data_IF_420162013343
#
_entry.id   IF_420162013343
#
_cell.length_a   1.000
_cell.length_b   1.000
_cell.length_c   1.000
_cell.angle_alpha   90.00
_cell.angle_beta   90.00
_cell.angle_gamma   90.00
#
_symmetry.space_group_name_H-M   'P 1'
#
loop_
_entity.id
_entity.type
_entity.pdbx_description
1 polymer ?
#
# COMPACT_ATOMS: atom_id res chain seq x y z
N UNK A 1 3.99 21.87 5.83
CA UNK A 1 3.07 20.18 5.05
C UNK A 1 3.86 19.55 5.28
N UNK A 2 3.80 18.08 6.08
CA UNK A 2 4.10 16.82 5.94
C UNK A 2 4.32 16.55 4.63
N UNK A 3 5.76 16.09 4.51
CA UNK A 3 6.19 15.47 2.96
C UNK A 3 6.14 13.65 2.73
N UNK A 4 5.54 13.43 1.95
CA UNK A 4 5.49 12.19 2.12
C UNK A 4 6.19 12.11 0.46
N UNK A 5 7.46 10.90 0.63
CA UNK A 5 7.56 10.17 -0.58
C UNK A 5 7.13 8.45 -0.67
N UNK A 6 6.79 8.51 -2.05
CA UNK A 6 6.13 6.95 -2.44
C UNK A 6 7.22 6.72 -3.25
N UNK A 7 7.58 5.26 -2.56
CA UNK A 7 8.29 4.63 -4.10
C UNK A 7 7.86 3.17 -4.08
N UNK A 8 8.00 3.58 -5.83
CA UNK A 8 6.80 2.68 -6.92
C UNK A 8 5.51 3.16 -7.18
N UNK A 9 5.46 2.93 -8.67
CA UNK A 9 4.28 3.78 -9.40
C UNK A 9 3.36 2.32 -9.84
N UNK A 10 3.20 1.18 -9.78
CA UNK A 10 2.13 0.63 -9.41
C UNK A 10 0.95 0.33 -8.59
N UNK A 11 -0.27 -0.07 -8.65
CA UNK A 11 -1.65 -0.11 -8.14
C UNK A 11 -0.97 -0.01 -6.16
N UNK A 12 -0.41 -0.55 -5.72
CA UNK A 12 -0.17 0.29 -4.02
C UNK A 12 0.53 0.96 -4.48
N UNK A 13 1.01 2.07 -4.74
CA UNK A 13 2.10 3.08 -4.73
C UNK A 13 1.46 4.40 -5.04
N UNK A 14 0.43 4.42 -6.12
CA UNK A 14 -0.29 5.33 -6.66
C UNK A 14 -1.87 5.36 -5.85
N UNK A 15 -2.23 4.58 -5.37
CA UNK A 15 -2.81 4.39 -4.06
C UNK A 15 -2.93 5.19 -3.33
N UNK A 16 -1.65 4.38 -2.62
CA UNK A 16 -1.14 5.32 -1.43
C UNK A 16 -0.53 7.67 -1.32
N UNK A 17 0.16 7.18 -2.83
CA UNK A 17 0.32 8.63 -3.15
C UNK A 17 -1.25 9.33 -3.33
N UNK A 18 -2.10 9.02 -4.10
CA UNK A 18 -3.71 9.50 -3.90
C UNK A 18 -4.10 9.95 -2.74
N UNK A 19 -3.91 8.52 -1.78
CA UNK A 19 -4.40 8.89 -0.49
C UNK A 19 -3.74 10.27 0.39
N UNK A 20 -2.42 9.67 0.26
CA UNK A 20 -1.85 11.51 0.87
C UNK A 20 -2.09 12.40 0.65
N UNK A 21 -2.36 12.51 -0.67
CA UNK A 21 -2.44 13.86 -1.47
C UNK A 21 -3.95 14.16 -1.33
N UNK A 22 -5.02 13.39 -0.52
CA UNK A 22 -6.82 14.03 -0.15
C UNK A 22 -5.92 14.04 0.92
N UNK A 23 -4.99 13.54 1.97
CA UNK A 23 -5.01 14.16 3.09
C UNK A 23 -4.42 15.19 3.73
N UNK A 24 -3.77 15.73 2.31
CA UNK A 24 -3.13 17.00 2.71
C UNK A 24 -2.00 17.29 2.78
N UNK A 25 -1.05 16.01 2.46
CA UNK A 25 0.33 16.20 2.24
C UNK A 25 1.09 16.52 0.91
N UNK A 26 2.55 17.24 1.10
CA UNK A 26 3.28 17.50 0.09
C UNK A 26 3.44 15.66 -0.48
N UNK A 27 3.50 15.72 -1.53
CA UNK A 27 3.23 14.08 -2.61
C UNK A 27 4.27 14.32 -3.44
N UNK A 28 5.56 13.43 -3.28
CA UNK A 28 5.91 12.69 -4.40
C UNK A 28 6.63 11.55 -4.61
N UNK A 29 6.37 11.05 -5.77
CA UNK A 29 6.39 9.65 -6.03
C UNK A 29 7.45 9.25 -7.51
N UNK A 30 8.47 8.03 -6.70
CA UNK A 30 9.28 8.07 -8.05
C UNK A 30 9.41 6.56 -8.16
N UNK A 31 9.91 6.00 -9.19
CA UNK A 31 9.56 4.87 -9.66
C UNK A 31 11.50 4.65 -10.61
N UNK A 32 12.32 3.60 -10.15
CA UNK A 32 13.06 3.88 -11.35
C UNK A 32 12.56 2.93 -12.61
N UNK A 33 11.67 2.27 -12.72
CA UNK A 33 10.94 1.35 -14.29
C UNK A 33 10.44 2.81 -14.64
N UNK A 34 9.31 2.01 -15.61
CA UNK A 34 8.65 3.13 -16.25
C UNK A 34 6.92 2.48 -15.54
N UNK A 35 5.84 3.81 -15.16
CA UNK A 35 5.13 3.54 -14.57
C UNK A 35 4.36 3.48 -15.87
N UNK A 36 3.09 2.58 -15.68
CA UNK A 36 1.89 2.28 -16.57
C UNK A 36 1.57 3.44 -16.40
N UNK A 37 1.03 3.60 -18.30
CA UNK A 37 0.42 4.90 -18.38
C UNK A 37 -0.80 5.75 -17.91
N UNK A 38 -2.12 4.54 -17.69
CA UNK A 38 -2.87 4.63 -16.37
C UNK A 38 -2.82 4.97 -14.90
N UNK A 39 -1.90 4.57 -14.67
CA UNK A 39 -1.37 5.34 -13.41
C UNK A 39 -0.62 6.68 -13.09
N UNK A 40 0.05 6.50 -14.27
CA UNK A 40 0.52 8.17 -14.55
C UNK A 40 -0.33 9.13 -14.74
N UNK A 41 -1.49 8.77 -15.79
CA UNK A 41 -2.84 9.49 -15.65
C UNK A 41 -3.65 9.83 -14.24
N UNK A 42 -4.06 8.60 -13.51
CA UNK A 42 -4.19 8.96 -12.54
C UNK A 42 -3.36 10.01 -11.88
N UNK A 43 -2.32 9.78 -11.34
CA UNK A 43 -0.82 10.59 -10.59
C UNK A 43 -1.11 12.06 -11.25
N UNK A 44 -1.03 12.46 -12.70
CA UNK A 44 -1.64 13.57 -13.05
C UNK A 44 -2.74 14.39 -12.94
N UNK A 45 -4.15 13.54 -12.57
CA UNK A 45 -5.20 13.59 -12.42
C UNK A 45 -5.06 14.18 -10.73
N UNK A 46 -4.48 14.01 -10.22
CA UNK A 46 -4.78 14.13 -8.87
C UNK A 46 -3.46 15.35 -8.61
N UNK A 47 -3.06 15.74 -9.69
CA UNK A 47 -1.95 16.67 -9.31
C UNK A 47 -0.71 16.39 -8.32
N UNK A 48 -0.32 14.92 -8.47
CA UNK A 48 0.45 14.71 -8.07
C UNK A 48 1.71 14.43 -8.82
N UNK A 49 3.09 14.77 -8.14
CA UNK A 49 4.46 15.03 -9.02
C UNK A 49 4.67 13.71 -8.89
N UNK A 50 5.63 13.04 -10.24
CA UNK A 50 6.37 12.30 -10.01
C UNK A 50 7.54 11.97 -10.97
N UNK A 51 8.76 11.38 -11.13
CA UNK A 51 9.72 10.82 -11.64
C UNK A 51 9.08 9.48 -11.90
N UNK A 52 9.69 9.18 -13.15
CA UNK A 52 10.11 7.56 -13.52
C UNK A 52 11.33 7.60 -14.29
N UNK A 53 12.09 6.24 -14.28
CA UNK A 53 12.90 5.34 -14.98
C UNK A 53 14.30 6.02 -14.20
N UNK A 54 14.40 6.42 -12.82
CA UNK A 54 15.39 6.68 -12.53
C UNK A 54 14.97 7.25 -10.78
N UNK A 55 15.97 7.73 -9.76
CA UNK A 55 15.57 7.85 -8.61
C UNK A 55 16.42 9.60 -8.31
N UNK A 56 15.92 10.74 -7.89
CA UNK A 56 16.52 11.62 -7.99
C UNK A 56 16.27 11.67 -6.42
N UNK A 57 17.76 11.76 -5.66
CA UNK A 57 17.96 11.56 -4.35
C UNK A 57 17.40 12.90 -3.87
N UNK A 58 17.67 13.88 -4.61
CA UNK A 58 17.45 14.63 -3.48
C UNK A 58 16.30 15.24 -3.28
N UNK A 59 15.20 14.71 -4.03
CA UNK A 59 13.94 15.00 -4.21
C UNK A 59 13.17 13.31 -3.26
N UNK A 60 13.99 12.65 -2.85
CA UNK A 60 13.32 11.30 -2.46
C UNK A 60 14.06 11.56 -0.49
N UNK A 61 15.03 12.05 -0.33
CA UNK A 61 16.31 12.04 1.18
C UNK A 61 15.27 13.01 1.58
N UNK A 62 14.53 13.92 1.11
CA UNK A 62 14.12 15.11 2.34
C UNK A 62 12.47 14.39 2.90
N UNK A 63 12.16 13.43 2.36
CA UNK A 63 11.50 13.11 2.96
C UNK A 63 11.05 12.77 4.46
N UNK A 64 9.64 12.95 5.20
CA UNK A 64 9.29 13.00 6.59
C UNK A 64 9.04 11.93 6.85
N UNK A 65 8.68 11.18 6.19
CA UNK A 65 8.01 9.89 6.03
C UNK A 65 7.75 9.49 4.24
N UNK A 66 8.22 7.74 4.03
CA UNK A 66 8.18 7.28 2.79
C UNK A 66 7.42 5.90 3.20
N UNK A 67 6.18 5.78 2.50
CA UNK A 67 5.60 4.54 1.71
C UNK A 67 6.45 4.15 0.43
N UNK A 68 6.52 2.66 0.86
CA UNK A 68 7.35 1.84 -0.19
C UNK A 68 6.33 0.56 -0.44
N UNK A 69 6.61 0.37 -2.13
CA UNK A 69 5.89 -0.65 -2.62
C UNK A 69 6.40 -2.08 -2.26
N UNK A 70 5.37 -3.04 -1.66
CA UNK A 70 5.77 -4.33 -1.43
C UNK A 70 7.02 -5.03 -2.63
N UNK A 71 7.01 -4.54 -3.19
CA UNK A 71 7.96 -4.94 -4.75
C UNK A 71 9.23 -4.49 -4.84
N UNK A 72 9.61 -3.34 -4.02
CA UNK A 72 10.99 -3.04 -3.58
C UNK A 72 11.51 -3.62 -2.63
N UNK A 73 12.72 -3.96 -2.99
CA UNK A 73 13.78 -4.96 -1.83
C UNK A 73 14.11 -3.59 -1.07
N UNK A 74 14.32 -4.15 0.24
CA UNK A 74 15.46 -3.52 1.16
C UNK A 74 16.53 -3.05 1.02
N UNK A 75 17.28 -4.24 -0.14
CA UNK A 75 18.63 -4.27 -0.42
C UNK A 75 19.15 -3.03 -1.14
N UNK A 76 17.88 -2.12 -1.61
CA UNK A 76 18.08 -0.92 -2.94
C UNK A 76 18.98 0.11 -2.30
N UNK A 77 19.72 0.66 -2.74
CA UNK A 77 20.72 1.89 -2.23
C UNK A 77 19.72 2.88 -1.95
N UNK A 78 18.34 3.41 -2.41
CA UNK A 78 18.10 4.62 -1.94
C UNK A 78 17.03 4.01 -1.13
N UNK A 79 16.82 2.64 -0.78
CA UNK A 79 16.11 2.54 0.60
C UNK A 79 16.93 2.21 1.89
N UNK A 80 17.86 1.79 1.31
CA UNK A 80 19.00 1.77 2.40
C UNK A 80 19.58 3.47 3.25
N UNK A 81 19.80 4.53 2.32
CA UNK A 81 20.23 5.63 2.54
C UNK A 81 18.95 6.20 3.41
N UNK A 82 17.45 6.07 3.03
CA UNK A 82 16.39 6.20 3.88
C UNK A 82 16.46 5.50 5.37
N UNK A 83 16.99 4.44 5.48
CA UNK A 83 17.05 3.66 6.70
C UNK A 83 18.11 4.33 7.51
N UNK A 84 19.86 4.79 7.08
CA UNK A 84 20.95 5.16 7.51
C UNK A 84 20.36 6.51 7.86
N UNK A 85 19.81 7.22 7.69
CA UNK A 85 19.26 8.40 7.46
C UNK A 85 18.17 8.45 9.28
N UNK A 86 17.61 7.20 9.19
CA UNK A 86 16.53 7.12 10.05
C UNK A 86 14.79 7.76 9.53
N UNK A 87 14.67 7.72 8.48
CA UNK A 87 13.53 7.74 8.03
C UNK A 87 12.65 6.68 8.02
N UNK A 88 11.51 7.23 8.75
CA UNK A 88 10.48 5.79 8.60
C UNK A 88 9.78 5.90 7.33
N UNK A 89 9.98 4.65 7.04
CA UNK A 89 9.53 3.51 5.79
C UNK A 89 8.34 2.85 6.24
N UNK A 90 7.15 2.84 5.78
CA UNK A 90 5.94 1.89 6.25
C UNK A 90 5.50 1.56 4.96
N UNK A 91 4.16 0.82 4.56
CA UNK A 91 3.68 -0.07 3.84
C UNK A 91 2.79 0.73 3.36
N UNK A 92 1.77 0.02 2.76
CA UNK A 92 0.77 1.06 2.02
C UNK A 92 -0.28 0.66 3.08
N UNK A 93 -0.48 -0.66 3.46
CA UNK A 93 -1.01 -1.53 4.65
C UNK A 93 -1.49 0.02 5.58
N UNK A 94 0.16 -0.03 5.77
CA UNK A 94 0.23 0.74 7.28
C UNK A 94 -0.34 1.96 7.17
N UNK A 95 -0.13 2.71 6.48
CA UNK A 95 -0.36 4.08 5.81
C UNK A 95 -2.30 4.52 5.58
N UNK A 96 -2.83 3.11 4.86
CA UNK A 96 -3.97 3.53 4.74
C UNK A 96 -4.75 3.09 5.99
N UNK A 97 -3.96 1.95 6.82
CA UNK A 97 -4.80 1.95 8.04
C UNK A 97 -5.07 2.61 8.81
N UNK A 98 -4.39 4.05 9.01
CA UNK A 98 -4.11 5.36 9.86
C UNK A 98 -5.86 6.03 9.72
N UNK A 99 -6.26 6.16 7.86
CA UNK A 99 -6.87 6.88 8.01
C UNK A 99 -8.69 6.17 7.47
N UNK A 100 -8.24 4.90 7.85
CA UNK A 100 -9.61 3.87 7.84
C UNK A 100 -10.22 3.24 9.15
N UNK A 101 -11.42 3.36 9.60
CA UNK A 101 -12.23 3.08 10.71
C UNK A 101 -13.14 2.04 10.25
N UNK A 102 -13.07 1.48 8.80
CA UNK A 102 -13.57 0.09 9.01
C UNK A 102 -13.00 -1.11 9.50
N UNK A 103 -14.11 -2.14 10.00
CA UNK A 103 -13.44 -3.23 10.31
C UNK A 103 -12.66 -4.17 9.23
N UNK A 104 -11.68 -4.74 9.96
CA UNK A 104 -10.28 -5.42 8.98
C UNK A 104 -10.32 -6.93 8.80
N UNK A 105 -10.65 -7.49 7.78
CA UNK A 105 -10.66 -9.03 7.92
C UNK A 105 -9.48 -9.45 6.93
N UNK A 106 -8.35 -9.57 7.78
CA UNK A 106 -6.59 -10.08 7.26
C UNK A 106 -6.66 -11.18 6.75
N UNK A 107 -6.20 -11.59 5.58
CA UNK A 107 -5.83 -12.77 5.06
C UNK A 107 -4.36 -13.35 4.78
N UNK A 108 -3.76 -13.61 5.39
CA UNK A 108 -1.89 -13.96 4.76
C UNK A 108 -1.64 -15.53 4.71
N UNK A 109 -0.69 -15.67 4.45
CA UNK A 109 0.08 -17.19 4.60
C UNK A 109 0.61 -17.63 3.08
N UNK A 110 1.13 -18.52 3.22
CA UNK A 110 1.97 -19.03 2.54
C UNK A 110 0.93 -19.38 0.98
N UNK A 111 -0.19 -20.59 1.06
CA UNK A 111 -0.62 -20.71 0.24
C UNK A 111 -2.63 -20.43 0.56
N UNK A 112 -3.28 -20.43 -0.18
CA UNK A 112 -4.89 -20.44 -0.61
C UNK A 112 -5.45 -19.02 0.60
N UNK A 113 -4.35 -17.76 0.31
CA UNK A 113 -4.97 -16.71 0.34
C UNK A 113 -5.78 -16.31 -0.27
N UNK A 114 -5.71 -15.70 -1.33
CA UNK A 114 -6.48 -15.60 -2.13
C UNK A 114 -8.65 -16.12 -2.65
N UNK A 115 -7.96 -17.29 -2.26
CA UNK A 115 -9.24 -18.14 -1.94
C UNK A 115 -10.29 -17.83 -1.06
N UNK A 116 -9.35 -17.71 0.23
CA UNK A 116 -9.93 -17.23 1.63
C UNK A 116 -10.76 -15.94 1.71
N UNK A 117 -9.20 -15.04 0.93
CA UNK A 117 -9.77 -13.69 0.97
C UNK A 117 -11.12 -13.57 0.24
N UNK A 118 -11.49 -14.45 -1.33
CA UNK A 118 -12.65 -14.17 -1.87
C UNK A 118 -13.97 -14.61 -1.68
N UNK A 119 -13.76 -16.33 -0.86
CA UNK A 119 -14.86 -16.64 -0.21
C UNK A 119 -15.18 -15.67 1.05
N UNK A 120 -14.60 -15.11 1.64
CA UNK A 120 -14.78 -14.45 3.13
C UNK A 120 -15.65 -13.32 2.07
N UNK A 121 -15.00 -12.23 1.43
CA UNK A 121 -15.66 -11.41 0.66
C UNK A 121 -16.84 -11.38 0.11
N UNK A 122 -17.00 -12.50 -0.68
CA UNK A 122 -18.20 -13.31 -1.20
C UNK A 122 -19.59 -13.49 -0.18
N UNK A 123 -19.05 -13.95 0.71
CA UNK A 123 -20.19 -14.76 1.92
C UNK A 123 -20.92 -13.05 2.64
N UNK A 124 -20.12 -12.02 2.43
CA UNK A 124 -20.38 -10.76 3.12
C UNK A 124 -21.20 -10.10 2.49
N UNK A 125 -20.65 -9.48 1.07
CA UNK A 125 -21.10 -9.45 -0.11
C UNK A 125 -23.12 -9.86 -0.56
N UNK A 126 -22.71 -11.42 0.15
CA UNK A 126 -23.95 -11.68 -0.26
C UNK A 126 -25.00 -11.73 0.91
N UNK A 127 -24.48 -11.22 2.03
CA UNK A 127 -25.45 -11.05 3.57
C UNK A 127 -25.52 -9.12 3.62
N UNK A 128 -25.33 -8.80 2.07
CA UNK A 128 -25.73 -7.25 2.23
C UNK A 128 -24.88 -6.58 2.89
N UNK A 129 -23.81 -6.89 3.47
CA UNK A 129 -22.72 -5.55 3.84
C UNK A 129 -22.29 -5.09 3.09
N UNK A 130 -21.99 -3.20 3.54
CA UNK A 130 -21.00 -3.01 2.56
C UNK A 130 -19.57 -3.12 2.75
N UNK A 131 -18.52 -3.92 1.75
CA UNK A 131 -17.81 -4.54 2.17
C UNK A 131 -16.72 -4.08 0.67
N UNK A 132 -15.44 -3.76 0.98
CA UNK A 132 -14.47 -3.89 0.37
C UNK A 132 -13.53 -5.07 0.05
N UNK A 133 -13.14 -4.85 -1.05
CA UNK A 133 -11.53 -5.86 -1.01
C UNK A 133 -10.42 -5.53 -1.81
N UNK A 134 -9.28 -5.51 -1.00
CA UNK A 134 -8.48 -5.30 -1.53
C UNK A 134 -7.10 -5.42 -0.62
N UNK A 135 -6.12 -5.17 -0.98
CA UNK A 135 -4.29 -5.22 -0.79
C UNK A 135 -3.62 -6.19 -1.39
N UNK A 136 -3.36 -7.17 -1.53
CA UNK A 136 -2.87 -8.17 -2.64
C UNK A 136 -3.62 -8.32 -3.74
N UNK A 137 -4.61 -8.38 -3.55
CA UNK A 137 -5.63 -8.64 -4.56
C UNK A 137 -6.71 -7.52 -4.65
N UNK A 138 -7.75 -7.36 -5.78
CA UNK A 138 -8.35 -6.10 -5.63
C UNK A 138 -7.95 -4.90 -6.25
N UNK A 139 -8.73 -4.06 -5.77
CA UNK A 139 -7.99 -2.30 -5.79
C UNK A 139 -6.83 -2.19 -4.30
N UNK A 140 -6.11 -1.44 -4.64
CA UNK A 140 -5.34 -0.50 -3.74
C UNK A 140 -6.01 -0.31 -2.53
N UNK A 141 -5.60 -0.95 -1.70
CA UNK A 141 -6.70 -0.63 -0.03
C UNK A 141 -6.60 1.10 -0.10
N UNK A 142 -5.36 1.59 -0.02
CA UNK A 142 -5.28 2.82 0.22
C UNK A 142 -5.94 3.99 -0.89
N UNK A 143 -6.37 3.27 -2.34
CA UNK A 143 -7.03 4.17 -3.26
C UNK A 143 -8.52 3.83 -2.50
N UNK A 144 -8.67 2.95 -2.21
CA UNK A 144 -10.18 2.71 -1.84
C UNK A 144 -10.65 3.81 -0.01
N UNK A 145 -9.70 3.81 0.62
CA UNK A 145 -10.03 4.60 1.41
C UNK A 145 -9.94 6.02 1.00
N UNK A 146 -9.32 6.43 -0.08
CA UNK A 146 -8.82 7.61 -0.55
C UNK A 146 -10.58 8.07 -1.16
N UNK A 147 -10.97 7.28 -1.63
CA UNK A 147 -12.03 7.78 -2.55
C UNK A 147 -13.68 6.61 -2.83
N UNK A 148 -13.55 5.99 -1.75
CA UNK A 148 -14.95 5.07 -1.32
C UNK A 148 -15.08 4.99 0.44
N UNK A 149 -16.21 4.38 0.58
CA UNK A 149 -16.58 4.40 1.78
C UNK A 149 -17.10 3.01 2.06
N UNK A 150 -16.69 2.32 3.03
CA UNK A 150 -17.17 1.02 3.31
C UNK A 150 -17.10 0.63 4.76
N UNK A 151 -17.92 -0.52 5.28
CA UNK A 151 -18.11 -0.68 6.46
C UNK A 151 -17.22 -1.96 7.10
N UNK A 152 -16.67 -2.57 6.29
CA UNK A 152 -15.82 -4.18 6.00
C UNK A 152 -15.03 -3.61 5.37
N UNK A 153 -13.42 -4.29 5.44
CA UNK A 153 -12.58 -4.73 4.54
C UNK A 153 -12.15 -6.13 4.49
N UNK A 154 -12.19 -6.24 3.46
CA UNK A 154 -11.50 -8.21 3.25
C UNK A 154 -9.97 -7.80 2.76
N UNK A 155 -8.83 -7.86 3.40
CA UNK A 155 -7.70 -7.31 2.57
C UNK A 155 -6.62 -9.43 2.64
N UNK A 156 -6.18 -9.27 1.61
CA UNK A 156 -5.29 -9.96 1.11
C UNK A 156 -3.80 -9.28 1.30
N UNK A 157 -2.84 -9.93 2.64
CA UNK A 157 -2.15 -9.34 3.02
C UNK A 157 -0.54 -10.28 2.70
N UNK A 158 0.35 -9.77 1.43
CA UNK A 158 1.42 -10.57 1.39
C UNK A 158 2.55 -10.78 2.43
N UNK A 159 3.82 -11.29 2.67
CA UNK A 159 4.53 -11.05 3.42
C UNK A 159 5.45 -9.98 3.40
N UNK A 160 5.58 -9.64 2.10
CA UNK A 160 6.18 -8.38 1.52
C UNK A 160 5.65 -6.90 2.17
N UNK A 161 3.80 -6.70 2.01
CA UNK A 161 3.40 -6.15 2.73
C UNK A 161 3.80 -6.40 4.48
N UNK A 162 3.87 -7.14 4.70
CA UNK A 162 4.02 -6.94 6.44
C UNK A 162 5.05 -6.63 7.06
N UNK A 163 6.14 -6.28 6.26
CA UNK A 163 7.40 -6.09 6.45
C UNK A 163 7.69 -4.73 6.33
N UNK A 164 6.88 -3.71 6.38
CA UNK A 164 6.98 -2.51 6.92
C UNK A 164 5.56 -1.81 7.53
N UNK A 165 5.29 -2.82 8.06
CA UNK A 165 3.51 -2.99 8.91
C UNK A 165 4.06 -2.92 10.61
N UNK A 166 3.77 -1.74 11.46
CA UNK A 166 4.05 -1.70 12.42
C UNK A 166 2.75 -1.69 13.50
N UNK A 167 2.12 -0.39 13.25
CA UNK A 167 1.12 -0.22 13.95
C UNK A 167 -0.57 -0.87 13.13
N UNK A 168 -0.39 -1.09 12.25
CA UNK A 168 -1.43 -1.72 11.82
C UNK A 168 -2.19 -2.86 12.33
N UNK A 169 -3.39 -2.95 12.76
CA UNK A 169 -4.18 -4.01 13.65
C UNK A 169 -5.57 -4.30 12.67
N UNK A 170 -5.71 -5.59 12.21
CA UNK A 170 -6.82 -5.94 11.81
C UNK A 170 -7.75 -6.56 13.33
N UNK A 171 -8.82 -6.13 13.03
CA UNK A 171 -10.39 -6.94 14.22
C UNK A 171 -10.03 -8.64 13.93
N UNK A 172 -9.82 -9.26 12.22
CA UNK A 172 -9.54 -10.37 12.21
C UNK A 172 -8.16 -10.56 11.58
N UNK A 173 -7.28 -11.52 11.69
CA UNK A 173 -6.15 -11.82 11.39
C UNK A 173 -6.40 -13.90 11.15
N UNK A 174 -6.75 -13.63 9.70
CA UNK A 174 -6.57 -15.36 9.22
C UNK A 174 -4.87 -15.98 8.36
N UNK A 175 -4.56 -16.81 9.85
CA UNK A 175 -3.15 -17.53 8.37
C UNK A 175 -3.57 -18.50 8.22
N UNK A 176 -3.83 -18.83 6.99
CA UNK A 176 -4.08 -20.02 6.04
C UNK A 176 -3.10 -21.10 6.37
N UNK A 177 -1.49 -20.88 6.04
CA UNK A 177 -0.77 -22.15 6.54
C UNK A 177 0.70 -21.16 6.44
N UNK A 178 1.74 -21.86 6.92
CA UNK A 178 2.87 -21.48 6.77
C UNK A 178 3.85 -22.58 6.32
N UNK A 179 4.44 -22.44 5.23
CA UNK A 179 5.33 -23.05 4.41
C UNK A 179 7.06 -22.42 3.87
N UNK A 180 7.80 -23.32 3.97
CA UNK A 180 9.01 -22.73 3.26
C UNK A 180 8.62 -21.99 1.78
N UNK A 181 8.76 -20.43 1.78
CA UNK A 181 8.26 -19.80 0.51
C UNK A 181 9.36 -18.43 0.53
N UNK A 182 9.57 -18.44 -0.57
CA UNK A 182 10.65 -17.16 -0.84
C UNK A 182 11.76 -17.64 0.14
N UNK A 183 12.52 -18.69 -0.31
CA UNK A 183 14.24 -19.02 0.41
C UNK A 183 14.85 -18.91 -0.66
#
# INVERSE_FOLDING_TARGET
MSRIVVLGGGESGVGAAVLAKVKGFDVFLSDNGKIPEHFAEDLRKWDISFEEGHHTEELILNADEVIKSPGIPSSVPIVRKLEAQGTHIISEIEFAGRYDTAKKICVTGSNGKTTTTSLIYYLLQNAGLNVGLGGNIGKSYALQVATEHFDYYVLEISSFQLDNCYDFRPDIAIITNITPDHL
#
